data_IF_786158786156
#
_entry.id   IF_786158786156
#
_cell.length_a   1.000
_cell.length_b   1.000
_cell.length_c   1.000
_cell.angle_alpha   90.00
_cell.angle_beta   90.00
_cell.angle_gamma   90.00
#
_symmetry.space_group_name_H-M   'P 1'
#
loop_
_entity.id
_entity.type
_entity.pdbx_description
1 polymer ?
#
# COMPACT_ATOMS: atom_id res chain seq x y z
N UNK A 1 16.81 -56.78 -1.07
CA UNK A 1 15.77 -56.62 -1.96
C UNK A 1 14.86 -55.33 -1.79
N UNK A 2 15.17 -54.62 -2.86
CA UNK A 2 14.49 -53.16 -2.21
C UNK A 2 13.04 -52.73 -2.83
N UNK A 3 11.94 -52.53 -1.65
CA UNK A 3 10.56 -52.86 -2.19
C UNK A 3 9.89 -51.31 -2.90
N UNK A 4 9.84 -51.43 -4.14
CA UNK A 4 9.51 -49.65 -4.67
C UNK A 4 8.14 -49.97 -4.75
N UNK A 5 7.77 -48.99 -3.92
CA UNK A 5 6.59 -48.32 -3.26
C UNK A 5 5.94 -47.14 -4.77
N UNK A 6 4.64 -47.80 -5.31
CA UNK A 6 4.77 -47.07 -6.29
C UNK A 6 3.29 -46.28 -5.89
N UNK A 7 3.47 -44.92 -6.31
CA UNK A 7 2.12 -43.86 -5.80
C UNK A 7 0.66 -44.68 -7.06
N UNK A 8 -0.20 -45.36 -6.44
CA UNK A 8 -1.36 -45.77 -6.62
C UNK A 8 -2.02 -44.81 -7.48
N UNK A 9 -2.22 -43.85 -7.21
CA UNK A 9 -3.17 -42.64 -7.51
C UNK A 9 -2.81 -41.31 -7.52
N UNK A 10 -3.27 -40.06 -8.33
CA UNK A 10 -2.87 -38.31 -7.81
C UNK A 10 -3.72 -38.38 -6.55
N UNK A 11 -2.78 -37.31 -5.64
CA UNK A 11 -3.79 -37.14 -4.75
C UNK A 11 -3.84 -35.46 -4.82
N UNK A 12 -5.52 -35.52 -4.74
CA UNK A 12 -5.66 -34.13 -5.32
C UNK A 12 -6.43 -33.51 -3.76
N UNK A 13 -5.86 -32.18 -3.76
CA UNK A 13 -6.18 -31.36 -1.86
C UNK A 13 -7.14 -30.40 -2.52
N UNK A 14 -8.08 -30.05 -2.36
CA UNK A 14 -9.10 -28.83 -3.01
C UNK A 14 -8.00 -27.59 -1.97
N UNK A 15 -7.44 -26.60 -2.44
CA UNK A 15 -7.59 -25.03 -1.59
C UNK A 15 -8.59 -25.04 -1.81
N UNK A 16 -8.06 -23.83 -0.95
CA UNK A 16 -9.49 -22.34 -0.87
C UNK A 16 -9.34 -21.41 -1.38
N UNK A 17 -10.56 -21.68 -2.36
CA UNK A 17 -11.27 -20.82 -3.29
C UNK A 17 -12.27 -20.45 -3.16
N UNK A 18 -12.43 -19.24 -2.94
CA UNK A 18 -13.77 -18.14 -2.94
C UNK A 18 -14.00 -17.47 -3.93
N UNK A 19 -14.83 -17.35 -5.29
CA UNK A 19 -15.71 -16.75 -5.80
C UNK A 19 -14.54 -17.06 -7.07
N UNK A 20 -13.49 -17.56 -7.22
CA UNK A 20 -12.27 -18.05 -8.37
C UNK A 20 -10.73 -17.66 -7.66
N UNK A 21 -11.10 -16.65 -6.51
CA UNK A 21 -10.12 -16.24 -5.42
C UNK A 21 -9.05 -17.41 -4.76
N UNK A 22 -7.79 -17.68 -4.78
CA UNK A 22 -7.14 -18.74 -4.00
C UNK A 22 -6.08 -17.44 -3.06
N UNK A 23 -5.87 -17.96 -2.26
CA UNK A 23 -4.49 -17.30 -1.60
C UNK A 23 -2.87 -17.41 -2.40
N UNK A 24 -2.88 -18.43 -3.42
CA UNK A 24 -1.78 -18.34 -4.12
C UNK A 24 -2.49 -17.40 -5.36
N UNK A 25 -3.37 -16.70 -5.80
CA UNK A 25 -3.79 -15.88 -7.10
C UNK A 25 -3.45 -14.42 -6.08
N UNK A 26 -3.92 -14.25 -4.94
CA UNK A 26 -3.55 -13.00 -4.30
C UNK A 26 -2.00 -12.86 -3.95
N UNK A 27 -1.37 -14.21 -3.59
CA UNK A 27 0.42 -13.66 -3.26
C UNK A 27 0.88 -13.15 -4.60
N UNK A 28 0.53 -14.14 -5.93
CA UNK A 28 0.95 -13.58 -6.84
C UNK A 28 0.60 -11.88 -7.61
N UNK A 29 -0.63 -11.74 -7.27
CA UNK A 29 -0.66 -10.70 -7.71
C UNK A 29 -0.47 -9.32 -6.60
N UNK A 30 0.19 -9.66 -5.43
CA UNK A 30 0.62 -8.92 -4.36
C UNK A 30 1.68 -7.81 -4.43
N UNK A 31 2.90 -8.12 -5.73
CA UNK A 31 3.86 -6.73 -5.98
C UNK A 31 2.77 -6.06 -7.05
N UNK A 32 2.33 -6.04 -7.89
CA UNK A 32 1.48 -5.76 -9.00
C UNK A 32 0.51 -4.68 -7.82
N UNK A 33 -0.41 -5.15 -7.55
CA UNK A 33 -1.21 -4.27 -6.61
C UNK A 33 -0.40 -3.35 -5.40
N UNK A 34 0.78 -3.98 -5.08
CA UNK A 34 1.64 -2.96 -4.33
C UNK A 34 1.98 -1.83 -5.31
N UNK A 35 2.48 -1.65 -6.16
CA UNK A 35 2.90 -0.80 -7.27
C UNK A 35 1.61 -0.04 -7.28
N UNK A 36 0.25 -0.72 -7.86
CA UNK A 36 -0.86 0.15 -7.90
C UNK A 36 -1.46 1.14 -6.61
N UNK A 37 -1.11 0.51 -5.69
CA UNK A 37 -1.59 1.18 -4.40
C UNK A 37 -0.35 2.09 -4.12
N UNK A 38 0.70 1.99 -4.56
CA UNK A 38 1.90 3.09 -4.13
C UNK A 38 1.53 3.86 -4.80
N UNK A 39 1.39 4.13 -6.12
CA UNK A 39 0.88 5.23 -7.53
C UNK A 39 -0.14 5.79 -6.80
N UNK A 40 -1.11 5.27 -7.01
CA UNK A 40 -2.48 5.65 -6.00
C UNK A 40 -2.59 6.44 -5.01
N UNK A 41 -1.41 6.20 -3.94
CA UNK A 41 -0.85 6.72 -2.80
C UNK A 41 -0.19 7.81 -3.02
N UNK A 42 1.15 8.43 -4.01
CA UNK A 42 1.42 9.71 -4.01
C UNK A 42 1.05 10.33 -5.03
N UNK A 43 0.04 9.69 -5.76
CA UNK A 43 -1.34 10.44 -6.23
C UNK A 43 -2.23 11.53 -5.08
N UNK A 44 -2.49 9.90 -4.51
CA UNK A 44 -3.67 11.12 -3.20
C UNK A 44 -3.05 12.08 -2.52
N UNK A 45 -1.50 12.24 -2.27
CA UNK A 45 -0.86 13.10 -1.76
C UNK A 45 -0.79 14.54 -2.70
N UNK A 46 -0.57 14.10 -3.73
CA UNK A 46 -1.33 15.51 -4.96
C UNK A 46 -2.23 15.97 -4.93
N UNK A 47 -3.27 15.37 -4.54
CA UNK A 47 -5.03 15.66 -4.42
C UNK A 47 -5.19 16.04 -3.00
N UNK A 48 -4.51 15.82 -2.01
CA UNK A 48 -4.59 16.06 -1.13
C UNK A 48 -4.17 17.42 -0.13
N UNK A 49 -2.91 17.53 -0.94
CA UNK A 49 -2.14 18.78 -0.57
C UNK A 49 -2.51 20.34 -0.25
N UNK A 50 -3.99 20.59 -0.68
CA UNK A 50 -4.61 21.92 0.24
C UNK A 50 -5.20 21.82 1.46
N UNK A 51 -5.35 20.65 2.33
CA UNK A 51 -6.13 20.00 3.36
C UNK A 51 -5.61 20.44 4.56
N UNK A 52 -5.58 21.48 5.22
CA UNK A 52 -4.92 21.74 6.38
C UNK A 52 -4.56 20.80 7.08
N UNK A 53 -5.32 19.64 7.51
CA UNK A 53 -5.32 18.38 8.80
C UNK A 53 -3.83 17.63 7.76
N UNK A 54 -3.88 17.39 6.55
CA UNK A 54 -2.62 16.95 6.18
C UNK A 54 -1.50 17.65 5.82
N UNK A 55 -1.45 18.84 5.72
CA UNK A 55 -0.20 19.74 5.89
C UNK A 55 0.35 19.70 7.29
N UNK A 56 -0.57 19.67 8.72
CA UNK A 56 0.16 19.62 9.36
C UNK A 56 0.56 18.26 9.98
N UNK A 57 -0.44 17.22 9.54
CA UNK A 57 -0.46 15.66 9.97
C UNK A 57 0.57 15.02 9.30
N UNK A 58 0.76 15.46 8.03
CA UNK A 58 1.62 14.07 7.09
C UNK A 58 2.69 15.24 6.28
N UNK A 59 2.22 16.07 5.81
CA UNK A 59 3.12 17.20 4.84
C UNK A 59 4.96 17.45 5.53
N UNK A 60 4.12 18.71 6.85
CA UNK A 60 5.48 18.99 7.51
C UNK A 60 6.36 17.99 8.53
N UNK A 61 5.85 16.82 8.47
CA UNK A 61 7.05 15.60 8.89
C UNK A 61 7.80 15.28 7.91
N UNK A 62 7.86 15.53 6.31
CA UNK A 62 8.56 15.27 6.02
C UNK A 62 9.86 15.61 5.85
N UNK A 63 10.56 14.80 5.88
CA UNK A 63 12.19 15.34 6.03
C UNK A 63 13.04 16.47 5.09
N UNK A 64 12.32 15.97 3.80
CA UNK A 64 13.27 16.97 3.16
C UNK A 64 12.41 18.03 2.32
N UNK A 65 11.00 18.04 2.46
CA UNK A 65 10.62 19.17 1.45
C UNK A 65 9.24 19.73 3.18
N UNK A 66 8.88 18.99 4.30
CA UNK A 66 8.79 19.60 5.16
C UNK A 66 8.36 20.79 5.78
N UNK A 67 9.13 21.62 5.42
CA UNK A 67 9.79 23.28 5.98
C UNK A 67 8.96 23.84 4.83
N UNK A 68 8.35 23.81 3.71
CA UNK A 68 7.86 24.19 2.71
C UNK A 68 6.15 24.20 3.74
N UNK A 69 5.90 23.72 3.96
CA UNK A 69 4.64 23.44 4.73
C UNK A 69 4.23 24.38 6.15
N UNK A 70 5.27 24.92 6.61
CA UNK A 70 5.41 25.81 7.38
C UNK A 70 4.84 26.75 6.96
N UNK A 71 3.73 27.53 8.47
CA UNK A 71 3.09 28.91 8.15
C UNK A 71 4.36 29.77 8.93
N UNK A 72 5.17 30.14 8.43
CA UNK A 72 6.13 31.12 8.88
C UNK A 72 5.17 32.83 8.97
N UNK A 73 4.30 32.96 8.67
CA UNK A 73 4.06 34.38 9.12
C UNK A 73 3.53 34.78 10.56
N UNK A 74 4.61 35.85 10.44
CA UNK A 74 4.65 36.48 12.04
C UNK A 74 3.02 36.73 12.38
N UNK A 75 2.97 36.54 13.28
CA UNK A 75 1.26 36.60 13.75
C UNK A 75 1.03 38.03 13.98
N UNK A 76 1.93 38.87 14.09
CA UNK A 76 1.70 40.45 13.54
C UNK A 76 1.32 40.69 12.36
N UNK A 77 1.26 39.65 11.56
CA UNK A 77 1.27 40.15 9.76
C UNK A 77 -0.58 39.57 9.41
N UNK A 78 -0.66 38.66 10.52
CA UNK A 78 -1.76 38.18 10.27
C UNK A 78 -3.21 39.29 10.46
N UNK A 79 -4.38 39.67 9.92
CA UNK A 79 -5.45 40.42 9.99
C UNK A 79 -6.58 39.41 11.18
N UNK A 80 -6.07 38.23 11.61
CA UNK A 80 -7.36 37.37 12.42
C UNK A 80 -6.41 36.75 13.74
#
# INVERSE_FOLDING_TARGET
>A
MAVKNYVFAPRYSTGFVVGGISPSSVLRWAPTLGLWGGAAGITLFFLVDSIPIFRRGLYEKLPLVGSRYDDSVDPQDSPF
#
